data_IF_925583102850
#
_entry.id   IF_925583102850
#
_cell.length_a   1.000
_cell.length_b   1.000
_cell.length_c   1.000
_cell.angle_alpha   90.00
_cell.angle_beta   90.00
_cell.angle_gamma   90.00
#
_symmetry.space_group_name_H-M   'P 1'
#
loop_
_entity.id
_entity.type
_entity.pdbx_description
1 polymer ?
#
# COMPACT_ATOMS: atom_id res chain seq x y z
N UNK A 1 -3.37 32.65 -10.43
CA UNK A 1 -3.98 33.82 -9.09
C UNK A 1 -5.35 33.08 -8.38
N UNK A 2 -4.72 32.59 -7.52
CA UNK A 2 -5.76 31.75 -6.59
C UNK A 2 -6.22 33.03 -5.94
N UNK A 3 -8.09 32.94 -6.09
CA UNK A 3 -9.09 33.58 -5.42
C UNK A 3 -8.97 34.12 -4.25
N UNK A 4 -8.76 34.78 -3.14
CA UNK A 4 -9.04 35.24 -2.02
C UNK A 4 -10.09 33.99 -1.23
N UNK A 5 -10.03 33.17 -0.15
CA UNK A 5 -10.86 32.23 0.24
C UNK A 5 -12.31 33.73 0.89
N UNK A 6 -13.20 33.41 0.42
CA UNK A 6 -14.40 33.40 1.17
C UNK A 6 -15.47 32.51 2.09
N UNK A 7 -16.04 33.55 2.30
CA UNK A 7 -17.00 32.54 3.30
C UNK A 7 -17.63 31.51 3.21
N UNK A 8 -18.47 31.41 1.99
CA UNK A 8 -18.64 30.55 1.26
C UNK A 8 -18.02 29.26 0.90
N UNK A 9 -16.73 29.60 0.53
CA UNK A 9 -15.71 28.44 0.50
C UNK A 9 -15.49 27.18 1.79
N UNK A 10 -15.48 28.39 2.63
CA UNK A 10 -15.08 27.33 4.42
C UNK A 10 -16.66 27.06 4.44
N UNK A 11 -18.08 27.04 3.60
CA UNK A 11 -19.16 26.92 3.95
C UNK A 11 -19.19 25.27 3.07
N UNK A 12 -18.92 25.41 1.96
CA UNK A 12 -18.59 24.68 1.00
C UNK A 12 -17.67 23.34 1.64
N UNK A 13 -17.07 23.94 2.04
CA UNK A 13 -15.77 23.12 1.94
C UNK A 13 -15.93 22.21 3.87
N UNK A 14 -16.79 22.60 5.20
CA UNK A 14 -17.06 22.55 6.21
C UNK A 14 -18.18 20.95 5.59
N UNK A 15 -19.09 21.82 4.74
CA UNK A 15 -19.71 20.50 4.21
C UNK A 15 -20.00 19.00 4.08
N UNK A 16 -18.58 19.56 2.86
CA UNK A 16 -18.19 18.25 2.37
C UNK A 16 -17.06 17.60 3.19
N UNK A 17 -16.53 18.50 3.92
CA UNK A 17 -15.59 18.00 5.04
C UNK A 17 -16.14 16.86 5.95
N UNK A 18 -17.50 17.44 6.57
CA UNK A 18 -18.27 16.67 7.60
C UNK A 18 -18.82 15.29 7.18
N UNK A 19 -19.28 15.35 5.81
CA UNK A 19 -19.69 14.53 5.24
C UNK A 19 -18.53 13.70 4.94
N UNK A 20 -17.50 13.62 4.12
CA UNK A 20 -16.25 12.96 3.84
C UNK A 20 -16.18 12.09 5.30
N UNK A 21 -15.32 12.81 6.30
CA UNK A 21 -15.39 12.38 7.83
C UNK A 21 -16.18 11.21 8.07
N UNK A 22 -17.26 11.79 7.95
CA UNK A 22 -18.80 10.56 8.91
C UNK A 22 -18.69 8.73 7.59
N UNK A 23 -18.02 9.72 6.10
CA UNK A 23 -18.49 8.47 5.33
C UNK A 23 -17.18 7.44 5.28
N UNK A 24 -16.37 8.28 5.68
CA UNK A 24 -14.50 7.33 6.08
C UNK A 24 -15.17 6.77 7.17
N UNK A 25 -15.43 7.71 8.55
CA UNK A 25 -15.22 6.61 9.48
C UNK A 25 -16.27 5.34 9.90
N UNK A 26 -17.83 5.41 8.85
CA UNK A 26 -18.14 4.16 8.60
C UNK A 26 -17.32 3.18 7.99
N UNK A 27 -17.10 3.55 7.10
CA UNK A 27 -15.97 2.23 5.77
C UNK A 27 -15.44 2.08 7.01
N UNK A 28 -14.09 2.49 7.31
CA UNK A 28 -13.13 2.36 8.08
C UNK A 28 -14.39 1.47 9.73
N UNK A 29 -14.84 1.43 10.09
CA UNK A 29 -15.74 0.90 11.35
C UNK A 29 -16.48 -0.17 11.10
N UNK A 30 -16.69 -0.20 9.79
CA UNK A 30 -17.02 -1.76 9.17
C UNK A 30 -15.74 -2.56 8.57
N UNK A 31 -14.84 -1.77 8.14
CA UNK A 31 -13.96 -2.96 8.05
C UNK A 31 -13.12 -3.48 8.94
N UNK A 32 -12.86 -2.81 10.22
CA UNK A 32 -12.71 -2.69 11.57
C UNK A 32 -13.03 -4.24 12.13
N UNK A 33 -14.69 -4.07 12.12
CA UNK A 33 -15.03 -4.95 13.11
C UNK A 33 -14.82 -6.30 11.77
N UNK A 34 -15.11 -5.88 10.39
CA UNK A 34 -14.90 -7.40 9.59
C UNK A 34 -13.53 -8.15 10.22
N UNK A 35 -12.56 -7.03 10.10
CA UNK A 35 -11.31 -7.73 10.45
C UNK A 35 -10.84 -8.07 11.73
N UNK A 36 -11.96 -7.67 12.99
CA UNK A 36 -11.61 -8.11 13.93
C UNK A 36 -12.32 -9.66 14.12
N UNK A 37 -13.43 -9.64 13.57
CA UNK A 37 -14.02 -10.58 13.21
C UNK A 37 -13.42 -12.13 12.77
N UNK A 38 -12.46 -11.54 11.60
CA UNK A 38 -11.60 -12.81 10.94
C UNK A 38 -10.56 -13.30 11.63
N UNK A 39 -10.39 -12.38 12.67
CA UNK A 39 -8.94 -12.48 14.19
C UNK A 39 -9.60 -13.50 14.74
N UNK A 40 -10.97 -13.37 14.91
CA UNK A 40 -11.50 -15.03 16.13
C UNK A 40 -10.40 -16.12 15.79
N UNK A 41 -11.03 -16.52 14.20
CA UNK A 41 -10.37 -17.94 13.81
C UNK A 41 -9.34 -18.30 14.59
N UNK A 42 -8.12 -17.53 14.97
CA UNK A 42 -6.81 -17.70 15.40
C UNK A 42 -6.80 -17.37 16.80
N UNK A 43 -7.73 -16.75 17.87
CA UNK A 43 -7.76 -16.44 18.93
C UNK A 43 -8.03 -18.03 19.78
N UNK A 44 -6.80 -18.31 20.71
CA UNK A 44 -6.37 -19.44 21.23
C UNK A 44 -5.61 -20.05 20.75
N UNK A 45 -5.29 -20.46 19.65
CA UNK A 45 -3.86 -21.10 19.30
C UNK A 45 -2.82 -20.48 19.31
N UNK A 46 -1.85 -21.11 19.83
CA UNK A 46 -0.54 -20.59 20.21
C UNK A 46 -0.28 -19.53 21.17
N UNK A 47 -1.13 -19.58 22.03
CA UNK A 47 -0.72 -18.47 23.06
C UNK A 47 -1.26 -16.88 22.20
N UNK A 48 -1.98 -16.96 21.42
CA UNK A 48 -3.08 -15.70 20.70
C UNK A 48 -3.86 -15.26 21.53
N UNK A 49 -3.86 -14.20 22.01
CA UNK A 49 -5.44 -13.96 22.74
C UNK A 49 -6.24 -13.42 21.86
N UNK A 50 -7.34 -12.63 22.59
CA UNK A 50 -8.56 -11.93 21.81
C UNK A 50 -7.80 -10.14 22.58
N UNK A 51 -6.57 -9.81 23.22
CA UNK A 51 -6.24 -8.53 23.41
C UNK A 51 -4.79 -8.48 22.15
N UNK A 52 -4.19 -9.88 21.65
CA UNK A 52 -3.41 -9.81 20.70
C UNK A 52 -4.57 -9.26 19.53
N UNK A 53 -5.12 -9.79 18.69
CA UNK A 53 -6.05 -9.92 18.13
C UNK A 53 -6.69 -8.31 18.10
N UNK A 54 -7.08 -7.78 19.02
CA UNK A 54 -7.78 -6.48 19.36
C UNK A 54 -6.32 -5.66 18.67
N UNK A 55 -5.06 -5.51 19.38
CA UNK A 55 -4.33 -4.79 19.36
C UNK A 55 -3.57 -4.75 17.98
N UNK A 56 -3.55 -6.05 17.24
CA UNK A 56 -3.51 -6.04 16.22
C UNK A 56 -4.18 -5.43 14.90
N UNK A 57 -5.15 -5.09 15.60
CA UNK A 57 -6.38 -4.94 14.38
C UNK A 57 -6.18 -2.66 14.78
N UNK A 58 -6.25 -2.58 15.69
CA UNK A 58 -6.08 -1.36 16.32
C UNK A 58 -4.80 -0.48 15.45
N UNK A 59 -3.64 -1.18 15.62
CA UNK A 59 -2.34 -1.35 14.92
C UNK A 59 -2.51 -1.09 13.23
N UNK A 60 -3.70 -1.90 12.86
CA UNK A 60 -3.42 -2.02 11.30
C UNK A 60 -5.00 -0.57 10.80
N UNK A 61 -5.24 -0.05 11.86
CA UNK A 61 -6.57 1.13 11.34
C UNK A 61 -5.72 2.12 10.49
N UNK A 62 -4.46 2.92 10.77
CA UNK A 62 -3.80 3.69 9.73
C UNK A 62 -3.91 3.24 8.77
N UNK A 63 -3.40 1.97 8.26
CA UNK A 63 -3.37 1.84 6.54
C UNK A 63 -4.82 1.28 6.46
N UNK A 64 -5.80 0.66 6.96
CA UNK A 64 -7.14 0.33 6.56
C UNK A 64 -7.99 2.04 6.21
N UNK A 65 -7.50 3.06 7.17
CA UNK A 65 -8.24 4.37 6.70
C UNK A 65 -7.81 4.96 5.56
N UNK A 66 -6.03 5.16 5.11
CA UNK A 66 -5.63 5.44 3.77
C UNK A 66 -6.12 4.57 2.63
N UNK A 67 -6.62 3.47 2.85
CA UNK A 67 -7.26 2.75 1.75
C UNK A 67 -8.38 2.59 1.41
N UNK A 68 -9.49 2.52 2.26
CA UNK A 68 -11.02 3.89 2.14
C UNK A 68 -11.06 5.05 2.00
N UNK A 69 -9.57 5.71 2.00
CA UNK A 69 -10.17 7.17 1.77
C UNK A 69 -10.59 7.69 0.57
N UNK A 70 -10.04 7.40 -0.49
CA UNK A 70 -10.51 7.48 -2.03
C UNK A 70 -12.13 7.31 -2.06
N UNK A 71 -12.62 6.09 -1.30
CA UNK A 71 -14.24 5.51 -2.09
C UNK A 71 -14.87 6.71 -0.65
N UNK A 72 -14.46 6.63 0.38
CA UNK A 72 -14.87 7.47 1.06
C UNK A 72 -15.41 9.22 0.60
N UNK A 73 -14.23 9.89 0.07
CA UNK A 73 -13.61 10.66 -0.35
C UNK A 73 -15.01 11.47 -1.51
N UNK A 74 -15.09 10.34 -2.37
CA UNK A 74 -16.07 10.65 -3.52
C UNK A 74 -17.76 9.93 -3.09
N UNK A 75 -17.64 9.42 -2.44
CA UNK A 75 -19.33 8.96 -1.70
C UNK A 75 -19.42 10.31 -0.48
N UNK A 76 -18.72 11.09 0.16
CA UNK A 76 -18.52 11.85 0.56
C UNK A 76 -19.10 12.89 0.01
N UNK A 77 -18.17 13.25 -0.94
CA UNK A 77 -18.43 14.82 -1.60
C UNK A 77 -19.86 14.40 -2.37
N UNK A 78 -20.24 13.61 -3.14
CA UNK A 78 -21.73 13.85 -3.75
C UNK A 78 -23.22 13.81 -2.54
N UNK A 79 -22.59 13.49 -0.99
CA UNK A 79 -23.73 13.14 -0.36
C UNK A 79 -23.33 14.82 0.21
N UNK A 80 -22.53 15.35 0.52
CA UNK A 80 -22.47 16.87 1.02
C UNK A 80 -22.62 17.70 -0.43
N UNK A 81 -22.35 17.95 -1.97
CA UNK A 81 -22.49 18.64 -2.56
C UNK A 81 -24.37 18.11 -3.01
N UNK A 82 -25.28 16.72 -2.72
CA UNK A 82 -26.08 16.49 -3.30
C UNK A 82 -26.75 17.01 -2.17
N UNK A 83 -26.49 17.03 -0.98
CA UNK A 83 -27.62 17.77 0.04
C UNK A 83 -27.29 19.27 0.16
N UNK A 84 -26.59 19.99 -0.39
CA UNK A 84 -26.71 21.31 -0.58
C UNK A 84 -27.42 21.90 -2.10
N UNK A 85 -27.49 20.92 -2.85
CA UNK A 85 -28.34 21.33 -3.91
C UNK A 85 -29.70 20.69 -3.60
N UNK A 86 -29.90 19.86 -3.25
CA UNK A 86 -31.55 19.40 -2.69
C UNK A 86 -31.83 20.60 -1.93
N UNK A 87 -31.48 21.07 -0.86
CA UNK A 87 -31.38 23.02 -0.42
C UNK A 87 -31.63 23.70 -0.84
N UNK A 88 -31.58 23.51 -2.30
CA UNK A 88 -31.12 24.68 -3.30
C UNK A 88 -30.38 25.91 -2.96
N UNK A 89 -29.25 25.10 -2.05
CA UNK A 89 -28.44 26.29 -1.89
C UNK A 89 -27.00 26.34 -2.57
N UNK A 90 -27.12 25.25 -3.51
CA UNK A 90 -25.66 25.57 -4.58
C UNK A 90 -26.70 26.53 -5.52
N UNK A 91 -27.99 26.19 -5.84
CA UNK A 91 -28.63 27.14 -6.68
C UNK A 91 -28.39 29.05 -6.38
N UNK A 92 -28.44 28.97 -5.11
CA UNK A 92 -28.54 30.26 -4.75
C UNK A 92 -27.43 30.96 -5.11
N UNK A 93 -26.24 30.21 -4.80
CA UNK A 93 -24.68 30.58 -4.78
C UNK A 93 -24.18 30.95 -6.47
N UNK A 94 -25.07 29.68 -7.49
CA UNK A 94 -25.06 30.11 -8.59
C UNK A 94 -25.69 31.53 -8.95
N UNK A 95 -26.98 31.99 -8.50
CA UNK A 95 -28.03 33.13 -8.96
C UNK A 95 -26.69 34.42 -8.38
N UNK A 96 -25.96 34.41 -7.13
CA UNK A 96 -25.09 35.51 -6.94
C UNK A 96 -23.93 35.47 -7.71
N UNK A 97 -23.67 34.37 -8.80
CA UNK A 97 -22.84 35.04 -9.91
C UNK A 97 -21.71 33.67 -9.94
N UNK A 98 -21.74 33.29 -8.79
CA UNK A 98 -20.80 31.98 -8.37
C UNK A 98 -20.55 30.60 -9.83
N UNK A 99 -19.51 30.94 -10.54
CA UNK A 99 -19.45 29.50 -11.60
C UNK A 99 -19.34 28.26 -11.13
N UNK A 100 -19.84 27.19 -11.70
CA UNK A 100 -19.60 25.67 -11.60
C UNK A 100 -18.08 25.52 -10.91
N UNK A 101 -17.02 26.26 -12.01
CA UNK A 101 -15.72 26.09 -11.64
C UNK A 101 -15.14 26.59 -10.49
N UNK A 102 -15.95 27.62 -9.95
CA UNK A 102 -15.40 28.58 -8.58
C UNK A 102 -15.81 27.31 -7.27
N UNK A 103 -17.07 26.80 -7.70
CA UNK A 103 -17.34 25.95 -6.47
C UNK A 103 -17.07 24.53 -6.31
N UNK A 104 -16.31 23.82 -7.54
CA UNK A 104 -15.41 23.20 -7.68
C UNK A 104 -14.23 23.16 -7.01
N UNK A 105 -13.52 24.41 -7.23
CA UNK A 105 -12.48 24.44 -6.85
C UNK A 105 -12.36 24.61 -5.21
N UNK A 106 -13.10 24.81 -4.69
CA UNK A 106 -13.48 25.13 -3.15
C UNK A 106 -13.91 23.93 -2.27
N UNK A 107 -13.96 22.79 -3.39
CA UNK A 107 -14.47 21.49 -3.16
C UNK A 107 -12.80 20.83 -3.11
N UNK A 108 -12.20 21.34 -4.20
CA UNK A 108 -11.02 20.52 -4.20
C UNK A 108 -9.85 20.88 -3.42
N UNK A 109 -9.96 22.23 -2.86
CA UNK A 109 -8.96 22.95 -1.81
C UNK A 109 -9.42 21.96 -1.07
N UNK A 110 -10.67 21.82 -0.37
CA UNK A 110 -11.18 21.25 1.15
C UNK A 110 -10.55 19.90 0.95
N UNK A 111 -11.00 18.56 -0.25
CA UNK A 111 -10.17 17.47 -0.40
C UNK A 111 -8.98 17.15 -0.43
N UNK A 112 -8.21 18.45 -1.20
CA UNK A 112 -6.29 18.41 -1.28
C UNK A 112 -6.06 18.63 0.53
N UNK A 113 -6.36 19.14 1.13
CA UNK A 113 -6.02 19.02 2.52
C UNK A 113 -5.95 18.17 3.33
N UNK A 114 -7.28 17.20 3.06
CA UNK A 114 -7.43 15.65 3.40
C UNK A 114 -6.87 14.92 2.98
N UNK A 115 -6.72 14.72 1.47
CA UNK A 115 -5.89 13.92 0.69
C UNK A 115 -4.15 14.02 1.05
N UNK A 116 -3.44 15.43 1.61
CA UNK A 116 -2.32 15.66 1.76
C UNK A 116 -2.31 15.10 3.45
N UNK A 117 -3.59 14.74 4.57
CA UNK A 117 -2.86 14.35 5.52
C UNK A 117 -2.88 12.69 5.30
N UNK A 118 -3.57 11.92 4.28
CA UNK A 118 -4.01 10.89 4.32
C UNK A 118 -2.44 10.38 3.53
N UNK A 119 -1.83 11.18 2.74
CA UNK A 119 -0.60 11.24 2.13
C UNK A 119 0.71 10.85 3.27
N UNK A 120 0.69 11.70 3.94
CA UNK A 120 1.70 11.99 4.89
C UNK A 120 1.06 10.68 6.16
N UNK A 121 0.39 10.31 6.67
CA UNK A 121 -0.66 9.06 7.26
C UNK A 121 0.02 7.82 6.37
N UNK A 122 0.08 7.57 5.28
CA UNK A 122 -0.07 6.53 4.23
C UNK A 122 2.06 6.34 4.24
N UNK A 123 2.51 7.68 4.51
CA UNK A 123 4.29 7.21 4.50
C UNK A 123 4.56 7.03 5.70
N UNK A 124 4.07 7.79 6.94
CA UNK A 124 4.75 7.84 8.72
C UNK A 124 3.90 6.77 9.10
N UNK A 125 2.20 7.14 9.36
CA UNK A 125 1.57 6.31 10.71
C UNK A 125 1.73 4.53 10.38
N UNK A 126 1.02 5.01 8.79
CA UNK A 126 0.19 3.15 8.51
C UNK A 126 1.55 2.19 8.39
N UNK A 127 2.63 2.84 7.70
CA UNK A 127 3.79 1.66 7.59
C UNK A 127 4.39 1.10 9.27
N UNK A 128 4.59 2.31 10.23
CA UNK A 128 4.57 1.84 12.09
C UNK A 128 3.59 1.37 12.37
N UNK A 129 2.63 1.07 12.48
CA UNK A 129 1.18 0.95 12.52
C UNK A 129 1.32 -0.64 12.26
N UNK A 130 1.67 -0.87 10.68
CA UNK A 130 1.57 -2.09 10.20
C UNK A 130 2.91 -3.23 10.99
N UNK A 131 3.97 -2.41 10.84
CA UNK A 131 5.20 -3.03 11.48
C UNK A 131 4.94 -3.77 12.95
N UNK A 132 4.16 -2.66 13.87
CA UNK A 132 3.75 -3.25 15.49
C UNK A 132 2.95 -4.39 15.24
N UNK A 133 1.68 -4.29 14.24
CA UNK A 133 0.89 -5.21 14.08
C UNK A 133 1.46 -6.82 13.62
N UNK A 134 2.25 -6.55 12.53
CA UNK A 134 3.42 -7.90 12.65
C UNK A 134 3.78 -8.36 13.45
N UNK A 135 4.63 -7.49 14.20
CA UNK A 135 5.52 -8.07 15.69
C UNK A 135 4.53 -8.83 16.71
N UNK A 136 3.37 -8.41 16.83
CA UNK A 136 2.45 -8.67 17.93
C UNK A 136 2.23 -9.89 17.26
N UNK A 137 2.00 -10.12 15.92
CA UNK A 137 1.46 -11.73 15.34
C UNK A 137 2.35 -12.32 15.45
N UNK A 138 3.77 -11.81 15.19
CA UNK A 138 4.90 -12.47 15.12
C UNK A 138 5.29 -13.50 16.47
N UNK A 139 5.41 -12.30 17.44
CA UNK A 139 5.83 -13.05 18.79
C UNK A 139 4.30 -13.93 19.54
N UNK A 140 3.45 -13.48 19.38
CA UNK A 140 1.83 -14.61 19.70
C UNK A 140 2.57 -16.11 19.18
N UNK A 141 2.91 -15.96 17.93
CA UNK A 141 2.71 -16.95 17.13
C UNK A 141 4.06 -18.42 17.52
N UNK A 142 5.10 -17.60 18.24
CA UNK A 142 6.13 -18.30 18.90
C UNK A 142 6.15 -19.53 19.71
N UNK A 143 4.71 -19.18 20.06
CA UNK A 143 4.81 -20.63 21.31
C UNK A 143 4.08 -22.13 20.51
N UNK A 144 4.01 -22.06 19.05
CA UNK A 144 3.81 -23.23 18.67
C UNK A 144 4.08 -23.81 17.14
N UNK A 145 4.50 -24.62 16.90
CA UNK A 145 4.94 -25.12 15.28
C UNK A 145 5.28 -24.02 14.07
N UNK A 146 6.55 -23.71 13.97
CA UNK A 146 6.26 -22.65 12.67
C UNK A 146 5.99 -22.92 11.36
N UNK A 147 4.42 -22.86 11.97
CA UNK A 147 4.13 -22.19 10.21
C UNK A 147 4.61 -21.29 9.91
N UNK A 148 5.65 -21.03 9.22
CA UNK A 148 6.04 -19.94 8.37
C UNK A 148 5.12 -19.56 7.66
N UNK A 149 5.21 -17.98 7.67
CA UNK A 149 4.20 -17.36 7.22
C UNK A 149 4.92 -17.88 5.63
N UNK A 150 3.78 -18.25 4.89
CA UNK A 150 3.74 -18.31 3.36
C UNK A 150 4.31 -17.27 2.36
N UNK A 151 5.32 -16.52 2.92
CA UNK A 151 5.63 -15.76 1.52
C UNK A 151 6.72 -16.12 1.22
N UNK A 152 6.72 -15.91 -0.08
CA UNK A 152 7.87 -16.69 -1.08
C UNK A 152 9.07 -15.59 -0.57
N UNK A 153 10.03 -16.95 0.08
CA UNK A 153 11.35 -16.62 0.83
C UNK A 153 12.03 -15.44 0.59
N UNK A 154 12.76 -14.52 0.77
CA UNK A 154 13.65 -13.63 0.07
C UNK A 154 14.53 -14.20 -0.76
N UNK A 155 14.50 -13.73 -2.09
CA UNK A 155 15.71 -13.83 -3.34
C UNK A 155 16.66 -12.45 -3.13
N UNK A 156 17.59 -13.22 -3.17
CA UNK A 156 18.84 -12.24 -3.29
C UNK A 156 19.73 -13.14 -4.40
N UNK A 157 20.48 -12.01 -5.41
CA UNK A 157 21.42 -12.49 -6.05
C UNK A 157 22.73 -11.84 -5.74
N UNK A 158 23.88 -12.69 -6.17
CA UNK A 158 24.91 -11.83 -5.80
C UNK A 158 25.98 -12.62 -6.76
N UNK A 159 26.63 -12.15 -7.71
CA UNK A 159 27.40 -12.79 -8.93
C UNK A 159 26.66 -13.70 -9.09
N UNK A 160 27.30 -15.08 -9.32
CA UNK A 160 26.49 -16.60 -9.95
C UNK A 160 25.89 -17.72 -8.45
N UNK A 161 25.78 -16.81 -7.32
CA UNK A 161 25.25 -17.24 -5.84
C UNK A 161 23.70 -16.68 -5.66
N UNK A 162 22.56 -17.55 -5.79
CA UNK A 162 21.27 -17.28 -5.79
C UNK A 162 21.55 -17.66 -4.17
N UNK A 163 20.63 -16.69 -3.43
CA UNK A 163 20.17 -16.36 -2.27
C UNK A 163 18.91 -16.99 -2.03
N UNK A 164 18.18 -17.95 -1.11
CA UNK A 164 16.59 -17.91 -0.76
C UNK A 164 17.03 -17.65 0.91
N UNK A 165 16.49 -16.89 1.94
CA UNK A 165 15.93 -17.64 3.21
C UNK A 165 14.57 -17.37 3.19
N UNK A 166 13.80 -18.20 3.59
CA UNK A 166 12.68 -18.44 4.18
C UNK A 166 11.94 -17.38 4.84
N UNK A 167 12.52 -16.63 6.16
CA UNK A 167 12.22 -15.22 6.93
C UNK A 167 13.49 -14.98 7.23
N UNK A 168 13.02 -13.51 7.58
CA UNK A 168 13.97 -13.18 8.78
C UNK A 168 13.42 -12.02 9.57
N UNK A 169 14.42 -11.28 10.19
CA UNK A 169 13.62 -10.43 11.13
C UNK A 169 14.80 -9.67 11.33
N UNK A 170 14.47 -8.44 11.92
CA UNK A 170 15.51 -7.56 12.17
C UNK A 170 15.63 -7.65 14.15
N UNK A 171 16.65 -8.03 14.70
CA UNK A 171 16.77 -7.74 16.10
C UNK A 171 17.68 -6.58 16.67
N UNK A 172 16.83 -5.77 17.81
CA UNK A 172 17.49 -4.83 18.60
C UNK A 172 18.69 -5.49 19.20
N UNK A 173 20.11 -4.95 19.37
CA UNK A 173 21.28 -5.55 20.10
C UNK A 173 21.15 -4.91 20.93
N UNK A 174 21.69 -5.08 22.22
CA UNK A 174 21.85 -4.37 23.95
C UNK A 174 23.11 -3.67 23.36
N UNK A 175 23.19 -2.31 23.02
CA UNK A 175 23.96 -1.04 22.65
C UNK A 175 23.63 -0.48 21.00
N UNK A 176 21.78 -0.07 20.85
CA UNK A 176 21.50 0.67 20.05
C UNK A 176 21.82 -0.12 18.65
N UNK A 177 22.32 -1.29 18.10
CA UNK A 177 22.52 -1.52 16.39
C UNK A 177 21.24 -2.57 16.87
N UNK A 178 21.22 -2.51 15.11
CA UNK A 178 19.93 -3.90 14.56
C UNK A 178 20.86 -5.04 13.51
N UNK A 179 20.73 -6.11 14.00
CA UNK A 179 20.96 -7.25 13.72
C UNK A 179 20.16 -8.04 12.88
N UNK A 180 20.68 -8.22 11.37
CA UNK A 180 19.45 -8.46 10.24
C UNK A 180 19.56 -10.45 10.69
N UNK A 181 18.98 -11.05 10.81
CA UNK A 181 18.51 -12.84 11.21
C UNK A 181 17.54 -13.32 10.27
N UNK A 182 18.37 -13.90 9.01
CA UNK A 182 18.21 -14.65 8.12
C UNK A 182 18.04 -16.10 8.74
N UNK A 183 16.33 -16.66 8.03
CA UNK A 183 16.22 -17.86 8.61
C UNK A 183 16.03 -18.98 7.34
N UNK A 184 16.65 -20.55 7.41
CA UNK A 184 16.50 -21.32 6.50
C UNK A 184 17.29 -21.16 5.38
N UNK A 185 18.04 -20.67 5.05
CA UNK A 185 19.08 -19.44 4.11
C UNK A 185 19.77 -21.19 2.96
N UNK A 186 19.47 -20.58 1.96
CA UNK A 186 19.65 -22.05 1.03
C UNK A 186 20.24 -21.03 -0.27
N UNK A 187 21.69 -21.34 -0.70
CA UNK A 187 22.75 -20.43 -1.38
C UNK A 187 23.25 -21.77 -2.48
N UNK A 188 22.37 -21.54 -3.52
CA UNK A 188 22.40 -22.02 -4.67
C UNK A 188 23.99 -21.26 -5.77
N UNK A 189 24.97 -22.10 -6.22
CA UNK A 189 26.05 -21.60 -6.87
C UNK A 189 25.68 -21.92 -7.92
N UNK A 190 25.83 -21.41 -9.02
CA UNK A 190 25.61 -21.28 -10.42
C UNK A 190 26.72 -21.07 -11.49
N UNK A 191 27.34 -22.42 -12.42
CA UNK A 191 28.09 -22.30 -12.94
C UNK A 191 27.93 -21.79 -14.68
N UNK A 192 29.09 -21.80 -15.14
CA UNK A 192 29.23 -20.30 -16.38
C UNK A 192 28.27 -21.30 -17.43
N UNK A 193 28.25 -22.60 -17.55
CA UNK A 193 26.77 -23.24 -18.09
C UNK A 193 25.55 -24.11 -17.95
N UNK A 194 25.09 -22.70 -16.48
CA UNK A 194 24.17 -22.82 -16.04
C UNK A 194 23.69 -24.40 -15.01
N UNK A 195 24.93 -24.99 -15.11
CA UNK A 195 24.78 -26.16 -13.92
C UNK A 195 24.87 -25.72 -12.36
N UNK A 196 24.64 -26.45 -10.97
CA UNK A 196 24.89 -26.14 -9.87
C UNK A 196 26.09 -26.81 -9.45
N UNK A 197 26.61 -25.72 -9.19
CA UNK A 197 28.18 -26.71 -8.67
C UNK A 197 27.80 -26.80 -7.17
N UNK A 198 27.08 -25.91 -6.52
CA UNK A 198 27.36 -26.13 -4.72
C UNK A 198 25.52 -25.54 -4.41
N UNK A 199 25.45 -26.27 -3.38
CA UNK A 199 23.72 -25.94 -2.61
C UNK A 199 24.49 -25.67 -0.91
N UNK A 200 24.44 -24.55 -0.77
CA UNK A 200 24.49 -24.46 0.61
C UNK A 200 23.24 -23.99 1.46
N UNK A 201 22.98 -25.13 2.94
CA UNK A 201 21.83 -24.43 3.95
C UNK A 201 22.76 -24.05 4.97
N UNK A 202 21.76 -23.13 5.62
CA UNK A 202 22.35 -22.69 6.62
C UNK A 202 20.96 -22.61 7.75
N UNK A 203 21.09 -23.11 9.22
CA UNK A 203 19.78 -23.00 10.12
C UNK A 203 19.79 -21.04 9.66
N UNK A 204 20.66 -20.38 10.24
CA UNK A 204 20.61 -18.74 10.34
C UNK A 204 21.79 -17.80 9.38
N UNK A 205 21.29 -17.18 8.97
CA UNK A 205 23.15 -16.14 8.24
C UNK A 205 22.03 -15.11 9.35
N UNK A 206 22.90 -14.37 10.04
CA UNK A 206 22.73 -12.76 10.79
C UNK A 206 24.06 -12.17 10.22
N UNK A 207 23.54 -10.97 9.82
CA UNK A 207 24.34 -9.51 9.29
C UNK A 207 24.56 -8.39 10.75
N UNK A 208 25.65 -8.35 11.09
CA UNK A 208 26.16 -7.25 12.44
C UNK A 208 26.98 -6.68 11.79
N UNK A 209 27.45 -5.74 12.55
CA UNK A 209 28.56 -4.52 12.23
C UNK A 209 30.04 -4.85 11.43
N UNK A 210 30.00 -6.71 11.86
CA UNK A 210 30.90 -7.73 11.46
C UNK A 210 31.12 -8.24 10.24
N UNK A 211 29.86 -8.21 9.53
CA UNK A 211 29.23 -8.44 8.02
C UNK A 211 28.66 -9.48 8.41
N UNK A 212 28.01 -10.77 7.72
CA UNK A 212 28.11 -11.90 7.72
C UNK A 212 28.57 -12.64 7.96
N UNK A 213 27.45 -14.26 8.71
CA UNK A 213 27.66 -15.01 9.74
C UNK A 213 26.84 -16.53 9.63
N UNK A 214 27.20 -17.55 9.06
CA UNK A 214 26.08 -18.22 8.45
C UNK A 214 26.51 -19.81 9.85
N UNK A 215 25.08 -19.85 10.12
CA UNK A 215 25.64 -20.98 11.38
C UNK A 215 24.80 -22.05 10.77
N UNK A 216 25.49 -22.88 11.37
CA UNK A 216 24.94 -24.81 11.40
C UNK A 216 24.77 -24.85 10.03
N UNK A 217 26.24 -24.82 9.01
CA UNK A 217 25.77 -24.97 7.09
C UNK A 217 26.23 -26.00 7.28
N UNK A 218 25.33 -26.43 6.31
CA UNK A 218 25.55 -28.00 5.19
C UNK A 218 25.71 -27.57 4.02
N UNK A 219 27.06 -28.08 3.07
CA UNK A 219 27.80 -27.66 1.98
C UNK A 219 27.17 -28.38 1.12
N UNK A 220 26.57 -28.97 0.08
CA UNK A 220 26.21 -30.09 -0.87
C UNK A 220 27.99 -29.45 -2.20
N UNK A 221 28.44 -29.96 -2.73
CA UNK A 221 29.11 -29.91 -3.95
C UNK A 221 29.01 -30.46 -4.91
N UNK A 222 29.01 -30.50 -6.19
CA UNK A 222 27.82 -31.16 -7.23
C UNK A 222 29.72 -31.14 -8.35
N UNK A 223 30.16 -32.66 -8.41
CA UNK A 223 31.19 -32.47 -9.53
C UNK A 223 30.76 -33.89 -10.48
N UNK A 224 31.56 -33.95 -11.12
CA UNK A 224 30.99 -34.75 -12.62
C UNK A 224 30.08 -35.61 -12.47
N UNK A 225 31.08 -36.75 -11.49
CA UNK A 225 30.27 -37.78 -10.43
C UNK A 225 30.44 -37.78 -9.36
N UNK A 226 30.54 -37.18 -8.28
CA UNK A 226 30.29 -37.39 -6.84
C UNK A 226 29.87 -35.81 -6.60
N UNK A 227 29.32 -36.38 -5.41
CA UNK A 227 28.95 -35.33 -4.27
C UNK A 227 29.44 -35.18 -2.71
N UNK A 228 30.28 -33.78 -2.91
CA UNK A 228 31.11 -33.86 -1.62
C UNK A 228 30.13 -32.87 -0.38
N UNK A 229 29.86 -34.04 0.79
CA UNK A 229 29.10 -32.82 1.86
C UNK A 229 30.46 -32.21 2.76
N UNK A 230 30.32 -30.90 3.13
CA UNK A 230 30.82 -30.33 4.18
C UNK A 230 29.87 -29.53 4.79
N UNK A 231 30.09 -29.50 5.82
CA UNK A 231 29.30 -29.35 7.28
C UNK A 231 30.45 -28.59 8.23
N UNK A 232 30.18 -26.94 8.79
CA UNK A 232 30.22 -26.12 9.95
C UNK A 232 29.51 -25.80 10.82
N UNK A 233 29.58 -25.32 11.94
CA UNK A 233 29.25 -25.04 13.16
C UNK A 233 28.89 -23.68 12.91
N UNK A 234 29.73 -23.02 12.11
CA UNK A 234 29.38 -21.58 11.97
C UNK A 234 30.71 -21.18 10.97
N UNK A 235 30.41 -20.34 10.06
CA UNK A 235 31.56 -20.34 8.83
C UNK A 235 30.74 -17.96 8.95
N UNK A 236 32.23 -17.56 8.32
CA UNK A 236 32.30 -16.34 7.97
C UNK A 236 31.75 -16.28 6.48
N UNK A 237 30.39 -15.45 6.17
CA UNK A 237 30.13 -15.04 4.62
C UNK A 237 30.96 -13.83 4.05
N UNK A 238 31.73 -14.11 3.35
CA UNK A 238 32.16 -13.04 2.53
C UNK A 238 31.24 -12.50 1.53
N UNK A 239 30.11 -11.74 1.91
CA UNK A 239 29.21 -10.70 0.81
C UNK A 239 29.40 -9.59 1.30
N UNK A 240 28.60 -9.09 -0.01
CA UNK A 240 28.44 -7.51 0.01
C UNK A 240 27.20 -7.07 -0.32
N UNK A 241 26.24 -8.39 -0.31
CA UNK A 241 24.69 -8.51 0.10
C UNK A 241 24.59 -7.27 1.04
N UNK A 242 23.45 -5.76 0.51
CA UNK A 242 22.93 -5.36 1.57
C UNK A 242 21.70 -5.88 2.25
N UNK A 243 22.24 -5.27 3.47
CA UNK A 243 20.97 -5.88 4.82
C UNK A 243 20.13 -5.35 4.58
N UNK A 244 19.94 -3.97 4.20
CA UNK A 244 19.21 -3.08 4.43
C UNK A 244 18.12 -3.55 3.12
N UNK A 245 18.44 -3.85 1.92
CA UNK A 245 17.60 -4.05 1.18
C UNK A 245 16.80 -5.52 1.48
N UNK A 246 18.06 -6.82 1.78
CA UNK A 246 17.45 -7.61 2.42
C UNK A 246 15.98 -7.72 3.40
N UNK A 247 16.46 -6.68 4.11
CA UNK A 247 15.23 -6.57 4.98
C UNK A 247 13.97 -6.03 4.71
N UNK A 248 14.27 -4.87 3.75
CA UNK A 248 13.53 -4.55 3.35
C UNK A 248 12.14 -5.45 2.10
N UNK A 249 13.19 -7.01 1.51
CA UNK A 249 12.40 -7.22 0.82
C UNK A 249 11.61 -9.12 1.62
N UNK A 250 11.80 -8.46 2.83
CA UNK A 250 11.03 -9.62 3.82
C UNK A 250 9.64 -8.85 4.72
N UNK A 251 9.51 -7.55 4.06
CA UNK A 251 8.11 -7.08 4.44
C UNK A 251 7.33 -7.32 2.81
N UNK A 252 6.37 -7.20 3.65
CA UNK A 252 5.07 -6.54 1.90
C UNK A 252 5.36 -5.36 1.38
N UNK A 253 5.68 -5.09 -0.46
CA UNK A 253 5.77 -4.04 -0.94
C UNK A 253 4.61 -2.96 -0.70
N UNK A 254 3.60 -3.61 0.00
CA UNK A 254 2.53 -2.54 -0.16
C UNK A 254 2.79 -1.88 1.62
N UNK A 255 3.65 -2.69 2.54
CA UNK A 255 3.76 -2.14 3.97
C UNK A 255 5.29 -1.09 3.88
N UNK A 256 5.87 -1.45 2.91
CA UNK A 256 7.02 -0.04 2.96
C UNK A 256 6.76 1.11 2.78
N UNK A 257 8.22 1.90 3.17
CA UNK A 257 7.25 3.34 2.69
C UNK A 257 8.08 3.52 1.14
N UNK A 258 7.88 4.89 0.67
CA UNK A 258 7.99 4.76 -0.57
C UNK A 258 9.58 4.97 -0.55
N UNK A 259 10.28 5.93 0.25
CA UNK A 259 11.82 5.62 -0.01
C UNK A 259 12.44 3.81 -0.02
N UNK A 260 11.92 2.94 1.02
CA UNK A 260 12.18 1.96 0.82
C UNK A 260 12.10 0.98 -0.16
N UNK A 261 10.81 1.24 -0.72
CA UNK A 261 10.43 0.97 -2.12
C UNK A 261 11.68 1.34 -2.89
N UNK A 262 11.89 2.28 -3.30
CA UNK A 262 12.92 2.94 -4.20
C UNK A 262 14.43 1.78 -3.68
N UNK A 263 14.52 2.00 -2.71
CA UNK A 263 15.94 1.03 -2.50
C UNK A 263 15.60 -0.28 -2.95
N UNK A 264 14.60 -0.69 -2.88
CA UNK A 264 14.12 -2.00 -3.02
C UNK A 264 13.84 -2.33 -4.86
N UNK A 265 13.57 -0.84 -5.19
CA UNK A 265 13.47 -1.29 -6.86
C UNK A 265 14.78 -1.12 -7.19
N UNK A 266 15.63 0.06 -7.20
CA UNK A 266 17.14 -0.23 -7.28
C UNK A 266 17.82 -0.86 -7.14
N UNK A 267 17.81 -2.23 -6.06
CA UNK A 267 18.67 -3.59 -5.34
C UNK A 267 18.33 -4.15 -6.60
N UNK A 268 16.82 -4.72 -6.75
CA UNK A 268 16.64 -5.24 -7.71
C UNK A 268 17.07 -5.07 -9.22
N UNK A 269 16.73 -4.04 -9.71
CA UNK A 269 16.88 -3.50 -11.17
C UNK A 269 18.16 -4.12 -11.27
N UNK A 270 19.32 -3.59 -10.22
CA UNK A 270 20.93 -3.60 -10.04
C UNK A 270 21.36 -5.53 -10.36
N UNK A 271 20.52 -6.34 -9.57
CA UNK A 271 21.16 -7.89 -9.54
C UNK A 271 19.84 -8.29 -10.61
N UNK A 272 19.48 -7.93 -11.49
CA UNK A 272 18.26 -8.30 -12.41
C UNK A 272 17.32 -9.41 -12.00
N UNK A 273 17.03 -8.83 -11.03
CA UNK A 273 15.68 -9.28 -10.14
C UNK A 273 13.99 -8.46 -10.64
N UNK A 274 13.37 -9.13 -10.76
CA UNK A 274 11.95 -8.46 -10.85
C UNK A 274 11.47 -7.71 -9.84
N UNK A 275 11.38 -6.32 -10.38
CA UNK A 275 10.98 -5.14 -9.21
C UNK A 275 10.12 -4.74 -9.70
N UNK A 276 8.67 -5.40 -9.91
CA UNK A 276 7.25 -5.13 -11.19
C UNK A 276 6.33 -5.05 -9.83
N UNK A 277 6.46 -5.91 -8.97
CA UNK A 277 5.63 -5.74 -7.60
C UNK A 277 6.19 -4.88 -6.96
N UNK A 278 7.00 -4.25 -6.49
CA UNK A 278 7.81 -2.94 -6.12
C UNK A 278 7.66 -1.74 -6.74
N UNK A 279 7.48 -1.75 -7.88
CA UNK A 279 7.16 -0.67 -8.91
C UNK A 279 5.62 -0.32 -9.00
N UNK A 280 4.89 -1.36 -9.06
CA UNK A 280 3.36 -1.09 -9.04
C UNK A 280 2.91 -0.33 -7.44
N UNK A 281 3.56 -1.21 -6.56
CA UNK A 281 3.18 -0.35 -5.44
C UNK A 281 3.49 1.19 -5.61
N UNK A 282 4.58 1.53 -5.72
CA UNK A 282 5.41 2.69 -5.68
C UNK A 282 4.52 3.54 -6.61
N UNK A 283 4.64 3.55 -7.38
CA UNK A 283 3.74 3.99 -9.01
C UNK A 283 2.22 4.37 -8.22
N UNK A 284 1.64 3.47 -7.49
CA UNK A 284 -0.05 3.84 -7.13
C UNK A 284 0.34 4.94 -5.93
N UNK A 285 1.59 4.94 -5.10
CA UNK A 285 1.33 5.65 -3.93
C UNK A 285 1.57 7.29 -4.44
N UNK A 286 2.71 7.55 -5.88
CA UNK A 286 2.70 8.66 -6.33
C UNK A 286 1.27 8.94 -6.52
N UNK A 287 0.35 8.35 -7.53
CA UNK A 287 -0.78 8.54 -8.11
C UNK A 287 -1.77 8.77 -7.12
N UNK A 288 -1.58 8.32 -6.09
CA UNK A 288 -2.90 8.31 -5.10
C UNK A 288 -3.23 9.86 -4.94
N UNK A 289 -2.96 10.81 -4.90
CA UNK A 289 -3.35 12.40 -4.54
C UNK A 289 -4.09 12.28 -6.15
N UNK A 290 -3.45 12.55 -6.75
CA UNK A 290 -4.08 12.94 -8.51
C UNK A 290 -5.19 11.93 -8.82
N UNK A 291 -5.41 10.84 -8.09
CA UNK A 291 -5.92 9.74 -8.49
C UNK A 291 -7.25 10.08 -7.59
N UNK A 292 -7.18 10.32 -6.09
CA UNK A 292 -8.50 11.34 -5.18
C UNK A 292 -9.02 12.34 -5.97
N UNK A 293 -8.21 13.37 -6.24
CA UNK A 293 -8.70 14.52 -6.59
C UNK A 293 -9.42 14.15 -7.93
N UNK A 294 -9.11 13.59 -8.95
CA UNK A 294 -9.72 13.59 -9.88
C UNK A 294 -11.06 12.38 -9.79
N UNK A 295 -11.11 11.01 -9.23
CA UNK A 295 -12.46 10.51 -8.82
C UNK A 295 -13.67 11.69 -8.68
N UNK A 296 -12.92 12.28 -7.74
CA UNK A 296 -13.85 13.39 -6.74
C UNK A 296 -14.35 14.48 -7.69
N UNK A 297 -13.60 15.18 -8.47
CA UNK A 297 -13.92 15.87 -9.86
C UNK A 297 -14.61 15.11 -10.66
N UNK A 298 -14.44 14.20 -11.04
CA UNK A 298 -15.50 13.64 -12.08
C UNK A 298 -17.24 13.45 -11.31
N UNK A 299 -17.03 13.09 -10.14
CA UNK A 299 -18.04 13.46 -9.27
C UNK A 299 -19.43 15.05 -9.23
N UNK A 300 -18.42 15.35 -9.10
CA UNK A 300 -19.24 17.12 -9.06
C UNK A 300 -19.93 17.10 -10.40
N UNK A 301 -20.41 17.01 -11.54
CA UNK A 301 -20.98 17.44 -12.42
C UNK A 301 -22.98 16.85 -12.16
N UNK A 302 -22.68 15.82 -11.35
CA UNK A 302 -23.90 14.92 -11.22
C UNK A 302 -24.12 15.84 -9.57
N UNK A 303 -23.46 16.39 -9.15
CA UNK A 303 -24.39 17.46 -7.45
C UNK A 303 -24.66 18.48 -8.37
N UNK A 304 -24.84 18.89 -9.34
CA UNK A 304 -25.40 20.22 -9.90
C UNK A 304 -26.43 19.82 -11.02
N UNK A 305 -26.70 18.58 -11.51
CA UNK A 305 -27.94 18.28 -12.18
C UNK A 305 -28.60 17.36 -11.77
N UNK A 306 -28.26 15.60 -11.44
CA UNK A 306 -29.29 14.81 -11.77
C UNK A 306 -29.48 14.43 -9.97
N UNK A 307 -28.59 14.80 -9.07
CA UNK A 307 -28.95 14.45 -7.91
C UNK A 307 -29.61 16.03 -6.96
N UNK A 308 -30.23 16.62 -7.65
CA UNK A 308 -30.91 17.79 -7.41
C UNK A 308 -32.08 17.19 -6.89
N UNK A 309 -33.16 16.38 -7.53
CA UNK A 309 -33.98 15.74 -7.11
C UNK A 309 -34.44 14.05 -6.50
N UNK A 310 -33.04 13.97 -6.74
CA UNK A 310 -32.92 12.36 -5.90
C UNK A 310 -32.45 12.66 -4.26
N UNK A 311 -33.17 11.36 -3.70
CA UNK A 311 -32.72 11.20 -2.25
C UNK A 311 -31.44 10.92 -2.18
N UNK A 312 -30.85 10.90 -0.41
CA UNK A 312 -30.08 10.46 -0.39
C UNK A 312 -29.51 8.88 -0.72
N UNK A 313 -30.25 7.68 -0.99
CA UNK A 313 -29.88 6.70 -1.34
C UNK A 313 -29.51 6.76 -3.18
N UNK A 314 -29.76 7.81 -3.68
CA UNK A 314 -29.29 7.79 -5.66
C UNK A 314 -28.07 8.24 -4.93
N UNK A 315 -27.50 8.80 -4.20
CA UNK A 315 -26.39 9.71 -4.46
C UNK A 315 -25.31 8.37 -3.67
N UNK A 316 -25.65 7.93 -2.64
CA UNK A 316 -25.11 6.76 -2.05
C UNK A 316 -24.64 6.20 -3.23
N UNK A 317 -25.69 5.47 -3.78
CA UNK A 317 -25.45 4.40 -5.27
C UNK A 317 -24.61 5.11 -6.41
N UNK A 318 -24.88 6.50 -6.63
CA UNK A 318 -23.58 6.55 -7.72
C UNK A 318 -22.40 6.62 -6.97
N UNK A 319 -21.93 7.40 -6.09
CA UNK A 319 -20.47 7.62 -5.36
C UNK A 319 -20.01 6.03 -5.04
N UNK A 320 -20.53 5.00 -4.99
CA UNK A 320 -20.27 3.97 -4.52
C UNK A 320 -20.07 3.13 -6.11
N UNK A 321 -21.17 3.48 -7.07
CA UNK A 321 -20.86 3.02 -8.63
C UNK A 321 -19.79 3.87 -9.24
N UNK A 322 -19.57 5.18 -8.75
CA UNK A 322 -17.82 5.97 -8.97
C UNK A 322 -17.07 5.42 -9.08
N UNK A 323 -17.08 5.11 -7.52
CA UNK A 323 -15.62 4.02 -6.29
C UNK A 323 -15.37 2.97 -7.20
N UNK A 324 -16.61 2.04 -7.62
CA UNK A 324 -16.03 0.88 -8.02
C UNK A 324 -15.72 0.46 -9.12
N UNK A 325 -16.49 1.75 -10.14
CA UNK A 325 -15.82 2.04 -11.58
C UNK A 325 -14.53 2.25 -12.12
N UNK A 326 -13.90 3.39 -10.88
CA UNK A 326 -12.79 4.09 -10.60
C UNK A 326 -11.62 3.16 -10.52
N UNK A 327 -11.91 1.45 -9.54
CA UNK A 327 -11.09 0.81 -8.73
C UNK A 327 -10.93 -0.09 -9.76
N UNK A 328 -12.35 -0.87 -10.51
CA UNK A 328 -11.81 -1.62 -11.44
C UNK A 328 -10.62 -0.99 -12.16
N UNK A 329 -11.30 0.01 -12.93
CA UNK A 329 -10.24 1.22 -14.13
C UNK A 329 -9.01 0.74 -13.76
N UNK A 330 -8.60 1.17 -12.11
CA UNK A 330 -6.74 1.12 -11.61
C UNK A 330 -6.92 -0.75 -11.74
N UNK A 331 -7.21 -1.34 -10.83
CA UNK A 331 -7.24 -2.77 -11.19
C UNK A 331 -6.54 -3.26 -12.50
N UNK A 332 -7.38 -2.99 -13.85
CA UNK A 332 -7.65 -3.33 -14.76
C UNK A 332 -6.30 -3.04 -15.57
N UNK A 333 -6.03 -1.84 -15.36
CA UNK A 333 -4.82 -1.31 -15.89
C UNK A 333 -3.43 -1.83 -14.64
N UNK A 334 -3.23 -1.65 -13.57
CA UNK A 334 -2.22 -1.96 -12.99
C UNK A 334 -1.80 -3.53 -13.72
N UNK A 335 -3.15 -4.85 -13.51
CA UNK A 335 -3.00 -6.04 -14.14
C UNK A 335 -2.31 -5.82 -15.74
N UNK A 336 -2.57 -5.16 -16.07
CA UNK A 336 -2.60 -4.96 -17.57
C UNK A 336 -0.86 -4.73 -17.80
N UNK A 337 -0.19 -3.64 -16.87
CA UNK A 337 0.90 -3.36 -16.94
C UNK A 337 1.95 -4.41 -16.11
N UNK A 338 1.29 -5.13 -15.35
CA UNK A 338 2.19 -7.05 -15.28
C UNK A 338 2.43 -7.49 -16.21
N UNK A 339 1.62 -7.60 -17.13
CA UNK A 339 1.30 -8.48 -18.20
C UNK A 339 2.03 -8.34 -18.60
N UNK A 340 1.80 -7.37 -19.83
CA UNK A 340 2.00 -7.05 -21.12
C UNK A 340 3.67 -6.18 -20.76
N UNK A 341 3.92 -6.13 -19.41
CA UNK A 341 5.39 -5.50 -19.49
C UNK A 341 5.31 -3.96 -19.44
N UNK A 342 4.64 -3.00 -20.15
CA UNK A 342 4.30 -1.58 -19.93
C UNK A 342 4.94 -0.79 -18.85
N UNK A 343 5.19 0.91 -18.68
CA UNK A 343 5.67 1.17 -17.50
C UNK A 343 4.06 2.05 -16.67
N UNK A 344 4.33 1.62 -15.42
CA UNK A 344 3.01 1.71 -14.33
C UNK A 344 2.80 2.81 -14.24
N UNK A 345 3.88 3.73 -14.94
CA UNK A 345 3.46 5.19 -14.60
C UNK A 345 2.23 5.71 -15.19
N UNK A 346 2.32 4.90 -17.01
CA UNK A 346 0.84 4.94 -17.57
C UNK A 346 0.00 4.34 -17.46
N UNK A 347 0.31 3.23 -16.64
CA UNK A 347 -1.14 2.31 -16.48
C UNK A 347 -2.08 3.57 -15.19
N UNK A 348 -0.98 4.19 -14.02
CA UNK A 348 -1.72 5.16 -12.81
C UNK A 348 -2.29 6.15 -12.78
N UNK A 349 -1.69 6.84 -14.63
CA UNK A 349 -1.90 8.01 -15.05
C UNK A 349 -3.75 8.27 -15.97
N UNK A 350 -3.80 6.90 -16.63
CA UNK A 350 -5.12 6.84 -17.48
C UNK A 350 -5.84 6.81 -16.84
N UNK A 351 -6.43 6.12 -15.33
CA UNK A 351 -7.44 6.27 -14.63
C UNK A 351 -8.21 7.67 -14.67
N UNK A 352 -7.20 8.50 -13.87
CA UNK A 352 -7.77 9.91 -13.26
C UNK A 352 -7.76 10.40 -14.86
N UNK A 353 -6.84 10.49 -15.80
CA UNK A 353 -7.23 11.27 -17.10
C UNK A 353 -8.43 10.75 -17.70
N UNK A 354 -9.08 9.66 -18.20
CA UNK A 354 -9.74 9.28 -18.60
C UNK A 354 -11.40 10.09 -17.59
N UNK A 355 -11.43 9.57 -16.23
CA UNK A 355 -11.90 10.26 -15.57
C UNK A 355 -12.34 11.59 -15.48
N UNK A 356 -11.13 12.38 -15.67
CA UNK A 356 -11.24 13.67 -15.79
C UNK A 356 -11.64 13.84 -17.09
N UNK A 357 -11.35 13.62 -18.48
CA UNK A 357 -12.20 13.96 -19.43
C UNK A 357 -13.60 13.68 -19.43
N UNK A 358 -14.16 12.63 -18.66
CA UNK A 358 -15.39 11.97 -18.66
C UNK A 358 -15.90 13.45 -18.05
N UNK A 359 -15.59 13.80 -16.91
CA UNK A 359 -15.98 15.13 -16.13
C UNK A 359 -16.08 16.47 -17.18
N UNK A 360 -14.94 16.68 -17.91
CA UNK A 360 -14.68 17.83 -18.87
C UNK A 360 -16.32 17.93 -20.00
N UNK A 361 -16.10 16.55 -20.49
CA UNK A 361 -17.19 16.32 -21.54
C UNK A 361 -18.82 16.64 -20.93
N UNK A 362 -18.81 16.18 -19.40
CA UNK A 362 -20.37 16.45 -18.84
C UNK A 362 -20.60 17.78 -18.87
N UNK A 363 -19.24 18.33 -18.44
CA UNK A 363 -19.74 19.95 -17.74
C UNK A 363 -20.15 20.84 -18.70
N UNK A 364 -19.29 20.44 -20.46
CA UNK A 364 -19.35 21.05 -21.73
C UNK A 364 -20.84 20.81 -21.97
N UNK A 365 -21.88 19.66 -21.85
CA UNK A 365 -22.69 19.44 -22.13
C UNK A 365 -24.00 19.60 -21.46
N UNK A 366 -23.96 20.08 -20.24
CA UNK A 366 -24.57 20.89 -19.49
C UNK A 366 -24.08 22.59 -19.24
N UNK A 367 -24.00 23.23 -20.31
CA UNK A 367 -23.27 24.49 -20.03
C UNK A 367 -24.22 25.20 -21.36
N UNK A 368 -24.84 24.30 -22.16
CA UNK A 368 -25.63 25.13 -23.19
C UNK A 368 -27.31 24.98 -22.68
#
# INVERSE_FOLDING_TARGET
MIPRPMRFDYYLGRAVFGTVLLTWAVLVGLDVVMAFSGEFKDVGKNGYTLGHAAAWVLYTVPRRAYTFFPTAAVIGSLMGLGQLAATSELTALRALGLSRRRLSLSVAVALSLLTGAMVVSGETIAPWGQERADNIRMSAKRGGDMSVARYAGVWAREGDTFLNAQGGEEQLVEGGGTRLVLHDVRMYRIGPEGEIVSLTHAATAEHDASGWVLNQVRRDIFGERSLTREEAPSEKWDSQLDAAALATGISRPRNLRAADLRTSIEYRERNGLDARDYEDVYWSRWFYPVNVLALCLAAVPFAFGSLRSGGMGKRLFLGILFALAFWLLQLFFGRMAGALKFDYRVAYALPPILMLGISAMLFRRKSG
#
